data_IF_963349015181
#
_entry.id   IF_963349015181
#
_cell.length_a   1.000
_cell.length_b   1.000
_cell.length_c   1.000
_cell.angle_alpha   90.00
_cell.angle_beta   90.00
_cell.angle_gamma   90.00
#
_symmetry.space_group_name_H-M   'P 1'
#
loop_
_entity.id
_entity.type
_entity.pdbx_description
1 polymer ?
#
# COMPACT_ATOMS: atom_id res chain seq x y z
N UNK A 1 83.52 -7.33 2.60
CA UNK A 1 82.51 -6.29 3.12
C UNK A 1 81.85 -5.38 2.21
N UNK A 2 80.07 -6.14 2.46
CA UNK A 2 78.62 -5.26 1.59
C UNK A 2 77.84 -5.08 2.76
N UNK A 3 77.54 -3.90 3.04
CA UNK A 3 76.62 -3.02 3.48
C UNK A 3 75.38 -3.22 2.87
N UNK A 4 74.25 -4.08 3.54
CA UNK A 4 73.05 -4.31 3.16
C UNK A 4 72.11 -2.84 3.35
N UNK A 5 71.70 -2.04 3.01
CA UNK A 5 70.73 -1.33 3.36
C UNK A 5 69.18 -1.81 3.17
N UNK A 6 68.39 -1.51 5.08
CA UNK A 6 67.49 -2.27 4.64
C UNK A 6 66.64 -0.71 4.29
N UNK A 7 65.34 -0.56 3.25
CA UNK A 7 64.40 0.44 3.33
C UNK A 7 63.59 -0.10 4.48
N UNK A 8 62.87 0.88 5.00
CA UNK A 8 61.46 0.96 5.94
C UNK A 8 60.68 0.55 4.71
N UNK A 9 59.99 -0.45 5.34
CA UNK A 9 58.52 -0.40 4.60
C UNK A 9 57.45 0.33 5.22
N UNK A 10 57.03 1.62 4.84
CA UNK A 10 55.69 2.42 5.56
C UNK A 10 54.19 1.64 4.91
N UNK A 11 53.87 1.52 5.63
CA UNK A 11 52.31 0.82 6.15
C UNK A 11 51.09 2.14 6.50
N UNK A 12 50.48 1.96 5.37
CA UNK A 12 49.46 3.05 5.18
C UNK A 12 48.55 2.68 5.53
N UNK A 13 47.72 2.52 6.97
CA UNK A 13 46.49 2.37 7.45
C UNK A 13 45.18 3.40 6.54
N UNK A 14 44.79 2.59 5.34
CA UNK A 14 42.93 3.04 4.98
C UNK A 14 42.56 2.88 5.98
N UNK A 15 42.05 3.65 6.48
CA UNK A 15 40.93 4.33 7.48
C UNK A 15 39.58 3.85 7.12
N UNK A 16 38.85 2.32 6.52
CA UNK A 16 37.43 2.86 6.08
C UNK A 16 36.63 3.22 6.90
N UNK A 17 35.94 4.67 6.63
CA UNK A 17 34.94 5.14 7.31
C UNK A 17 33.44 4.53 6.83
N UNK A 18 33.57 3.23 7.66
CA UNK A 18 31.85 2.72 7.40
C UNK A 18 30.74 3.83 7.99
N UNK A 19 30.27 4.60 7.06
CA UNK A 19 29.39 5.77 6.89
C UNK A 19 27.83 5.11 7.50
N UNK A 20 27.40 4.51 9.01
CA UNK A 20 26.35 3.96 9.02
C UNK A 20 25.38 4.72 8.21
N UNK A 21 24.83 4.47 7.38
CA UNK A 21 23.12 5.01 6.99
C UNK A 21 22.26 4.27 8.11
N UNK A 22 21.69 5.28 8.92
CA UNK A 22 20.81 4.79 9.77
C UNK A 22 19.28 5.20 9.06
N UNK A 23 19.30 4.00 8.87
CA UNK A 23 17.75 3.88 8.50
C UNK A 23 16.77 4.33 9.37
N UNK A 24 16.07 5.73 9.02
CA UNK A 24 14.66 6.24 9.57
C UNK A 24 13.72 5.45 9.41
N UNK A 25 13.25 4.17 10.18
CA UNK A 25 12.06 3.94 10.11
C UNK A 25 11.00 5.40 10.40
N UNK A 26 9.89 5.42 9.75
CA UNK A 26 8.68 6.13 9.61
C UNK A 26 8.63 6.95 11.57
N UNK A 27 8.64 7.73 11.75
CA UNK A 27 8.39 7.87 13.24
C UNK A 27 6.83 7.52 13.37
N UNK A 28 6.53 7.28 14.38
CA UNK A 28 5.09 6.51 14.56
C UNK A 28 4.30 7.55 15.07
N UNK A 29 2.98 7.67 14.77
CA UNK A 29 1.77 8.67 14.83
C UNK A 29 1.25 9.09 15.93
N UNK A 30 1.45 10.20 16.18
CA UNK A 30 1.39 11.20 17.39
C UNK A 30 -0.07 10.97 17.33
N UNK A 31 -0.56 11.14 18.88
CA UNK A 31 -2.06 10.82 19.83
C UNK A 31 -3.11 11.99 19.11
N UNK A 32 -2.49 13.11 18.51
CA UNK A 32 -3.58 13.90 17.60
C UNK A 32 -4.22 13.19 15.89
N UNK A 33 -2.64 12.15 15.32
CA UNK A 33 -3.08 11.55 14.39
C UNK A 33 -3.93 10.22 14.81
N UNK A 34 -3.95 9.70 15.43
CA UNK A 34 -5.00 8.29 16.57
C UNK A 34 -6.14 9.00 16.40
N UNK A 35 -6.60 10.48 16.95
CA UNK A 35 -7.62 10.59 17.37
C UNK A 35 -8.67 10.98 16.30
N UNK A 36 -8.30 11.75 15.19
CA UNK A 36 -8.51 12.02 13.56
C UNK A 36 -8.96 10.69 12.86
N UNK A 37 -8.28 9.79 13.03
CA UNK A 37 -8.43 8.29 12.59
C UNK A 37 -9.65 7.47 13.19
N UNK A 38 -9.86 7.74 14.38
CA UNK A 38 -10.79 7.22 15.10
C UNK A 38 -12.35 8.06 14.80
N UNK A 39 -11.91 9.59 14.57
CA UNK A 39 -13.31 9.97 14.63
C UNK A 39 -12.98 9.96 13.05
N UNK A 40 -12.70 10.03 12.03
CA UNK A 40 -12.77 9.68 10.77
C UNK A 40 -13.44 8.03 10.74
N UNK A 41 -13.31 7.29 11.31
CA UNK A 41 -14.21 5.50 11.04
C UNK A 41 -14.88 5.69 11.53
N UNK A 42 -15.02 6.75 12.75
CA UNK A 42 -17.07 6.77 13.39
C UNK A 42 -17.13 7.50 12.70
N UNK A 43 -16.98 8.36 11.72
CA UNK A 43 -18.04 9.18 11.13
C UNK A 43 -19.19 8.87 10.41
N UNK A 44 -19.98 9.85 10.67
CA UNK A 44 -21.70 9.54 10.12
C UNK A 44 -21.74 9.65 8.90
N UNK A 45 -20.46 10.34 8.02
CA UNK A 45 -20.59 10.03 6.61
C UNK A 45 -20.55 8.14 6.21
N UNK A 46 -20.17 7.68 6.92
CA UNK A 46 -19.84 6.00 6.65
C UNK A 46 -20.75 5.50 6.79
N UNK A 47 -21.53 4.56 5.43
CA UNK A 47 -22.49 3.93 5.73
C UNK A 47 -21.70 2.81 6.63
N UNK A 48 -23.72 2.16 6.79
CA UNK A 48 -23.03 1.12 7.87
C UNK A 48 -22.66 -0.11 7.31
N UNK A 49 -22.80 -0.62 6.17
CA UNK A 49 -22.06 -1.55 5.89
C UNK A 49 -20.67 -0.83 5.20
N UNK A 50 -20.18 -0.19 5.59
CA UNK A 50 -18.75 -0.14 5.44
C UNK A 50 -17.97 0.00 7.00
N UNK A 51 -18.95 0.82 7.83
CA UNK A 51 -18.37 0.43 9.22
C UNK A 51 -18.44 -0.76 9.93
N UNK A 52 -19.30 -2.00 9.27
CA UNK A 52 -19.01 -3.51 9.41
C UNK A 52 -18.18 -4.21 9.04
N UNK A 53 -17.36 -3.55 7.77
CA UNK A 53 -15.69 -4.08 7.34
C UNK A 53 -14.78 -3.92 7.75
N UNK A 54 -14.83 -2.87 9.27
CA UNK A 54 -13.77 -2.29 10.12
C UNK A 54 -13.14 -3.82 10.62
N UNK A 55 -14.00 -4.66 11.00
CA UNK A 55 -13.62 -5.68 11.83
C UNK A 55 -12.29 -6.51 10.53
N UNK A 56 -12.75 -6.33 9.67
CA UNK A 56 -11.52 -7.33 8.80
C UNK A 56 -10.98 -6.61 7.86
N UNK A 57 -10.80 -5.28 7.95
CA UNK A 57 -9.72 -3.82 7.58
C UNK A 57 -8.69 -3.09 8.38
N UNK A 58 -9.16 -3.39 9.68
CA UNK A 58 -8.20 -2.42 10.74
C UNK A 58 -8.21 -1.27 10.56
N UNK A 59 -8.87 -0.40 9.89
CA UNK A 59 -8.39 1.12 9.24
C UNK A 59 -7.13 1.41 10.40
N UNK A 60 -7.65 1.51 11.62
CA UNK A 60 -7.14 2.69 12.47
C UNK A 60 -5.30 1.72 12.36
N UNK A 61 -5.11 0.58 13.00
CA UNK A 61 -4.07 -0.17 12.53
C UNK A 61 -3.19 -0.30 11.49
N UNK A 62 -3.68 -0.49 10.62
CA UNK A 62 -3.12 0.27 9.15
C UNK A 62 -2.92 0.90 8.59
N UNK A 63 -3.73 2.11 9.21
CA UNK A 63 -2.49 3.37 8.74
C UNK A 63 -1.96 4.01 9.78
N UNK A 64 -1.72 3.08 11.25
CA UNK A 64 -1.18 3.59 11.83
C UNK A 64 0.21 2.89 11.33
N UNK A 65 0.41 1.80 11.17
CA UNK A 65 1.33 1.09 10.90
C UNK A 65 2.29 1.45 9.65
N UNK A 66 1.68 2.08 9.04
CA UNK A 66 2.03 2.82 7.89
C UNK A 66 2.27 4.73 7.76
N UNK A 67 2.46 4.46 8.95
CA UNK A 67 3.03 5.70 9.59
C UNK A 67 2.52 7.11 8.92
N UNK A 68 0.52 7.08 8.58
CA UNK A 68 0.09 8.05 8.65
C UNK A 68 0.23 9.68 8.90
N UNK A 69 0.59 10.61 8.63
CA UNK A 69 0.55 11.81 9.03
C UNK A 69 -0.58 12.84 8.48
N UNK A 70 -1.45 13.56 9.23
CA UNK A 70 -2.27 14.26 8.96
C UNK A 70 -2.11 15.66 7.95
N UNK A 71 -0.70 15.70 7.95
CA UNK A 71 -0.13 16.84 6.99
C UNK A 71 0.79 16.53 5.82
N UNK A 72 0.38 15.04 5.53
CA UNK A 72 1.39 14.37 4.46
C UNK A 72 0.38 14.63 3.06
N UNK A 73 1.32 14.70 1.83
CA UNK A 73 0.82 14.71 0.47
C UNK A 73 0.70 13.08 0.09
N UNK A 74 -0.82 12.30 0.47
CA UNK A 74 -0.77 11.32 0.17
C UNK A 74 -1.50 10.57 -1.24
N UNK A 75 -1.55 10.05 -1.84
CA UNK A 75 -2.18 9.65 -3.03
C UNK A 75 -2.73 7.96 -2.96
N UNK A 76 -4.09 7.73 -3.11
CA UNK A 76 -4.52 6.65 -3.02
C UNK A 76 -4.92 6.12 -4.44
N UNK A 77 -4.50 4.91 -4.42
CA UNK A 77 -4.50 4.21 -5.70
C UNK A 77 -6.04 3.44 -5.71
N UNK A 78 -6.17 3.86 -7.34
CA UNK A 78 -7.78 3.12 -7.87
C UNK A 78 -8.74 2.75 -6.53
N UNK A 79 -9.40 4.13 -5.46
CA UNK A 79 -10.36 3.77 -4.57
C UNK A 79 -11.11 3.24 -4.51
N UNK A 80 -11.92 2.46 -5.41
CA UNK A 80 -12.63 1.98 -5.88
C UNK A 80 -13.89 2.21 -5.72
N UNK A 81 -14.56 2.24 -4.25
CA UNK A 81 -16.16 2.69 -3.61
C UNK A 81 -15.46 3.70 -3.00
N UNK A 82 -14.61 4.22 -2.72
CA UNK A 82 -14.03 5.69 -1.29
C UNK A 82 -14.31 4.79 -0.30
N UNK A 83 -13.54 3.83 -0.07
CA UNK A 83 -13.59 3.17 1.52
C UNK A 83 -12.99 3.50 2.47
N UNK A 84 -11.67 3.60 1.86
CA UNK A 84 -10.43 4.40 2.28
C UNK A 84 -9.98 5.83 2.34
N UNK A 85 -11.09 6.24 1.15
CA UNK A 85 -11.12 7.63 0.83
C UNK A 85 -12.12 8.16 2.28
N UNK A 86 -12.78 8.12 2.57
CA UNK A 86 -13.84 8.27 4.05
C UNK A 86 -13.27 8.60 4.60
N UNK A 87 -11.99 7.51 4.90
CA UNK A 87 -11.09 7.89 6.59
C UNK A 87 -10.24 8.95 5.80
N UNK A 88 -9.33 8.78 4.64
CA UNK A 88 -8.38 9.28 4.51
C UNK A 88 -8.62 10.96 4.11
N UNK A 89 -9.62 11.32 3.50
CA UNK A 89 -10.24 13.09 3.27
C UNK A 89 -10.37 13.55 4.83
N UNK A 90 -10.84 13.37 5.81
CA UNK A 90 -11.18 14.02 6.77
C UNK A 90 -9.93 14.29 7.89
N UNK A 91 -9.23 13.45 7.75
CA UNK A 91 -7.44 13.00 8.66
C UNK A 91 -6.91 14.35 7.51
N UNK A 92 -6.73 14.16 6.38
CA UNK A 92 -5.79 14.69 5.81
C UNK A 92 -6.15 16.46 5.56
N UNK A 93 -8.11 17.02 5.39
CA UNK A 93 -8.23 17.92 5.11
C UNK A 93 -7.60 19.30 5.84
N UNK A 94 -7.28 19.33 7.08
CA UNK A 94 -6.74 20.77 7.64
C UNK A 94 -5.35 21.32 7.29
N UNK A 95 -4.45 19.96 6.99
CA UNK A 95 -3.29 20.46 6.98
C UNK A 95 -2.10 19.42 5.84
N UNK A 96 -3.04 18.48 5.08
CA UNK A 96 -2.26 17.61 4.62
C UNK A 96 -3.03 17.82 2.91
N UNK A 97 -2.90 16.53 2.00
CA UNK A 97 -3.33 16.71 0.52
C UNK A 97 -3.86 15.27 0.56
N UNK A 98 -4.39 14.93 -0.24
CA UNK A 98 -5.06 13.72 -0.43
C UNK A 98 -5.64 13.86 -1.99
N UNK A 99 -4.86 13.12 -2.89
CA UNK A 99 -5.00 12.86 -4.02
C UNK A 99 -5.22 11.53 -4.53
N UNK A 100 -6.18 11.81 -5.74
CA UNK A 100 -6.98 9.98 -6.00
C UNK A 100 -6.64 9.62 -7.27
N UNK A 101 -5.57 8.95 -7.53
CA UNK A 101 -5.08 8.22 -8.86
C UNK A 101 -6.28 7.27 -9.16
N UNK A 102 -7.21 7.47 -9.93
CA UNK A 102 -8.32 6.86 -10.59
C UNK A 102 -8.97 7.19 -12.03
N UNK A 103 -9.69 6.55 -12.26
CA UNK A 103 -10.26 6.75 -13.81
C UNK A 103 -11.32 7.84 -13.59
N UNK A 104 -11.84 8.79 -14.53
CA UNK A 104 -12.89 9.84 -14.53
C UNK A 104 -13.89 9.80 -13.58
N UNK A 105 -14.90 8.19 -13.58
CA UNK A 105 -15.86 8.03 -12.99
C UNK A 105 -15.92 8.40 -11.16
N UNK A 106 -14.53 8.27 -10.85
CA UNK A 106 -14.36 8.63 -9.52
C UNK A 106 -14.64 9.88 -9.27
N UNK A 107 -14.21 11.19 -10.24
CA UNK A 107 -15.04 12.42 -10.41
C UNK A 107 -16.33 12.16 -9.54
N UNK A 108 -17.10 11.65 -10.30
CA UNK A 108 -18.98 11.98 -10.41
C UNK A 108 -19.61 11.30 -8.65
N UNK A 109 -18.41 10.56 -7.85
CA UNK A 109 -18.34 10.08 -6.97
C UNK A 109 -18.12 11.12 -6.19
N UNK A 110 -17.33 11.73 -6.17
CA UNK A 110 -16.93 13.03 -4.85
C UNK A 110 -17.98 14.31 -5.66
N UNK A 111 -18.66 14.52 -6.54
CA UNK A 111 -19.60 15.48 -6.49
C UNK A 111 -20.95 14.95 -5.74
N UNK A 112 -21.42 13.77 -5.86
CA UNK A 112 -22.19 12.97 -5.33
C UNK A 112 -22.47 12.93 -4.08
N UNK A 113 -21.07 13.19 -3.28
CA UNK A 113 -20.70 13.72 -1.87
C UNK A 113 -20.05 14.35 -1.40
N UNK A 114 -19.74 15.57 -1.68
CA UNK A 114 -19.21 16.57 -1.55
C UNK A 114 -18.71 17.25 0.01
N UNK A 115 -19.56 16.94 0.72
CA UNK A 115 -19.17 16.67 2.16
C UNK A 115 -18.32 16.04 2.83
N UNK A 116 -18.04 15.23 2.33
CA UNK A 116 -17.11 13.83 2.88
C UNK A 116 -15.63 13.98 1.52
N UNK A 117 -16.33 14.41 0.32
CA UNK A 117 -15.06 14.04 -0.51
C UNK A 117 -14.52 15.30 -1.43
N UNK A 118 -15.33 16.46 -0.97
CA UNK A 118 -15.16 17.87 -1.26
C UNK A 118 -13.31 18.22 -1.23
N UNK A 119 -12.90 17.97 -0.24
CA UNK A 119 -11.48 17.96 0.16
C UNK A 119 -10.32 16.98 -0.62
N UNK A 120 -10.65 16.63 -1.14
CA UNK A 120 -10.15 15.66 -2.42
C UNK A 120 -9.05 16.70 -3.09
N UNK A 121 -7.81 16.91 -3.57
CA UNK A 121 -7.53 17.93 -3.53
C UNK A 121 -7.56 17.70 -5.53
N UNK A 122 -6.70 16.95 -5.64
CA UNK A 122 -6.90 15.66 -7.27
C UNK A 122 -7.11 15.00 -7.38
N UNK A 123 -7.83 14.38 -8.61
CA UNK A 123 -8.05 13.04 -9.33
C UNK A 123 -7.02 13.09 -10.50
N UNK A 124 -5.75 12.49 -10.32
CA UNK A 124 -4.86 12.31 -10.88
C UNK A 124 -5.38 11.15 -12.41
N UNK A 125 -5.98 10.91 -13.20
CA UNK A 125 -6.26 10.03 -14.57
C UNK A 125 -5.02 8.90 -14.38
N UNK A 126 -5.66 7.69 -13.80
CA UNK A 126 -4.82 6.43 -13.90
C UNK A 126 -5.47 5.40 -13.84
N UNK A 127 -5.05 4.65 -15.38
CA UNK A 127 -5.35 3.61 -16.44
C UNK A 127 -4.28 2.46 -16.72
N UNK A 128 -3.92 1.99 -15.76
CA UNK A 128 -2.94 1.07 -16.10
C UNK A 128 -2.72 -0.02 -17.34
N UNK A 129 -2.40 -0.51 -18.34
CA UNK A 129 -1.18 -0.25 -18.37
C UNK A 129 -1.23 1.31 -19.23
N UNK A 130 -1.98 1.90 -19.94
CA UNK A 130 -1.74 3.09 -20.41
C UNK A 130 -1.46 4.19 -19.99
N UNK A 131 -2.14 4.51 -18.75
CA UNK A 131 -1.54 5.71 -18.01
C UNK A 131 -1.51 5.47 -16.37
N UNK A 132 0.34 5.37 -16.24
CA UNK A 132 0.36 4.91 -14.57
C UNK A 132 0.91 5.89 -13.72
N UNK A 133 1.31 7.73 -14.83
CA UNK A 133 1.81 8.99 -14.16
C UNK A 133 1.03 9.61 -12.85
N UNK A 134 1.91 9.66 -11.35
CA UNK A 134 1.29 9.73 -10.85
C UNK A 134 1.49 11.20 -10.43
N UNK A 135 2.21 12.20 -11.25
CA UNK A 135 2.71 13.04 -10.56
C UNK A 135 4.61 13.97 -11.36
N UNK A 136 5.04 14.84 -10.42
CA UNK A 136 5.92 14.98 -10.07
C UNK A 136 6.61 14.37 -9.73
N UNK A 137 7.88 14.08 -9.73
CA UNK A 137 8.71 13.18 -9.07
C UNK A 137 9.05 13.80 -8.12
N UNK A 138 9.66 13.08 -6.37
CA UNK A 138 9.66 13.58 -5.32
C UNK A 138 8.51 14.41 -4.88
N UNK A 139 7.26 14.01 -4.89
CA UNK A 139 5.90 15.14 -4.64
C UNK A 139 5.45 14.71 -3.77
N UNK A 140 5.34 13.01 -3.46
CA UNK A 140 3.96 12.64 -2.40
C UNK A 140 4.92 12.30 -1.34
N UNK A 141 4.37 12.17 -0.07
CA UNK A 141 4.64 11.50 0.88
C UNK A 141 4.78 10.06 1.25
N UNK A 142 3.15 9.70 1.15
CA UNK A 142 2.85 8.78 0.90
C UNK A 142 2.24 8.05 -0.19
N UNK A 143 2.31 6.69 -0.92
CA UNK A 143 1.20 5.92 -2.10
C UNK A 143 0.62 5.17 -1.09
N UNK A 144 -0.58 4.86 -1.86
CA UNK A 144 -1.60 3.86 -0.81
C UNK A 144 -2.41 3.01 -1.71
N UNK A 145 -1.88 1.49 -1.75
CA UNK A 145 -2.70 0.74 -2.46
C UNK A 145 -3.29 -0.28 -2.11
N UNK A 146 -4.57 -0.21 -1.72
CA UNK A 146 -5.95 -1.63 -1.44
C UNK A 146 -6.25 -2.12 -2.32
N UNK A 147 -5.80 -3.93 -2.70
CA UNK A 147 -6.13 -4.69 -3.27
C UNK A 147 -6.18 -3.89 -4.59
N UNK A 148 -5.31 -4.26 -5.60
CA UNK A 148 -5.70 -3.51 -6.96
C UNK A 148 -4.30 -4.88 -7.41
N UNK A 149 -3.19 -4.71 -6.64
CA UNK A 149 -2.28 -5.22 -7.66
C UNK A 149 -2.52 -6.75 -8.19
N UNK A 150 -3.31 -6.94 -8.24
CA UNK A 150 -3.52 -8.50 -8.87
C UNK A 150 -4.57 -7.85 -10.20
N UNK A 151 -5.40 -7.10 -10.43
CA UNK A 151 -5.24 -6.58 -11.66
C UNK A 151 -4.61 -6.47 -12.59
N UNK A 152 -3.42 -5.36 -11.95
CA UNK A 152 -2.63 -4.87 -12.56
C UNK A 152 -1.73 -6.04 -13.67
N UNK A 153 -1.44 -7.00 -12.10
CA UNK A 153 -0.69 -8.49 -12.46
C UNK A 153 -1.55 -8.88 -13.71
N UNK A 154 -2.97 -9.05 -13.88
CA UNK A 154 -3.44 -9.73 -14.65
C UNK A 154 -3.58 -9.30 -15.61
N UNK A 155 -3.48 -7.74 -15.79
CA UNK A 155 -2.87 -7.49 -17.32
C UNK A 155 -1.76 -8.02 -17.74
N UNK A 156 -0.77 -7.58 -16.93
CA UNK A 156 0.73 -8.46 -17.31
C UNK A 156 1.99 -8.15 -16.24
N UNK A 157 2.99 -8.55 -16.17
CA UNK A 157 4.12 -8.39 -15.05
C UNK A 157 4.91 -6.96 -15.03
N UNK A 158 4.50 -6.46 -16.53
CA UNK A 158 5.43 -5.58 -16.88
C UNK A 158 4.20 -4.65 -16.51
N UNK A 159 2.85 -4.23 -16.62
CA UNK A 159 1.79 -3.20 -15.92
C UNK A 159 2.19 -3.09 -14.52
N UNK A 160 1.98 -4.41 -13.71
CA UNK A 160 2.46 -4.34 -12.26
C UNK A 160 3.21 -3.28 -12.08
N UNK A 161 5.13 -4.02 -12.90
CA UNK A 161 6.15 -3.27 -12.75
C UNK A 161 5.95 -1.59 -12.84
N UNK A 162 5.19 -1.14 -14.37
CA UNK A 162 5.75 0.31 -14.41
C UNK A 162 4.87 1.27 -13.66
N UNK A 163 3.53 0.18 -12.71
CA UNK A 163 2.99 0.60 -11.79
C UNK A 163 4.03 0.87 -10.52
N UNK A 164 4.44 0.16 -9.98
CA UNK A 164 5.93 0.30 -9.16
C UNK A 164 6.52 0.81 -9.18
N UNK A 165 7.08 0.98 -10.15
CA UNK A 165 7.98 2.34 -10.82
C UNK A 165 7.52 3.79 -10.84
N UNK A 166 5.94 3.96 -11.08
CA UNK A 166 5.28 5.42 -11.32
C UNK A 166 5.20 5.60 -9.44
N UNK A 167 5.16 4.87 -8.46
CA UNK A 167 5.06 5.30 -7.54
C UNK A 167 6.26 5.22 -6.94
N UNK A 168 7.34 4.63 -6.77
CA UNK A 168 8.41 4.99 -7.13
C UNK A 168 9.43 6.95 -7.35
N UNK A 169 8.82 6.82 -8.50
CA UNK A 169 8.92 7.85 -9.10
C UNK A 169 8.24 9.19 -8.18
N UNK A 170 6.98 9.23 -7.71
CA UNK A 170 6.18 10.13 -7.31
C UNK A 170 6.71 10.33 -5.45
N UNK A 171 7.21 9.53 -4.91
CA UNK A 171 7.71 9.47 -3.61
C UNK A 171 8.75 10.36 -3.58
N UNK A 172 8.69 10.74 -2.45
CA UNK A 172 9.98 11.68 -1.94
C UNK A 172 10.82 10.75 -1.30
N UNK A 173 12.31 10.96 -1.25
CA UNK A 173 13.24 9.95 -0.32
C UNK A 173 12.90 9.65 0.85
N UNK A 174 13.06 8.39 1.55
CA UNK A 174 11.62 8.62 2.65
C UNK A 174 10.75 7.81 2.75
N UNK A 175 10.09 8.38 1.17
CA UNK A 175 8.62 8.06 1.28
C UNK A 175 8.01 6.77 1.62
N UNK A 176 6.26 6.66 1.94
CA UNK A 176 6.18 5.04 2.38
C UNK A 176 5.06 4.98 0.89
N UNK A 177 4.82 3.37 0.38
CA UNK A 177 4.39 2.88 -0.13
C UNK A 177 3.54 2.12 0.59
N UNK A 178 2.48 2.07 1.17
CA UNK A 178 1.79 0.85 1.99
C UNK A 178 0.84 0.22 1.05
N UNK A 179 0.22 -1.28 1.76
CA UNK A 179 0.21 -1.63 0.25
C UNK A 179 -0.70 -2.76 1.36
N UNK A 180 -1.58 -3.36 0.80
CA UNK A 180 -2.27 -4.65 1.17
C UNK A 180 -3.08 -4.85 -0.12
N UNK A 181 -2.66 -6.75 -0.10
CA UNK A 181 -3.51 -7.14 -1.06
C UNK A 181 -4.18 -8.57 -0.72
N UNK A 182 -4.83 -9.14 -1.49
CA UNK A 182 -5.07 -10.24 -1.19
C UNK A 182 -4.02 -11.96 -1.33
N UNK A 183 -3.57 -11.97 -0.44
CA UNK A 183 -2.59 -12.99 0.10
C UNK A 183 -2.99 -14.25 -1.10
N UNK A 184 -1.86 -14.99 -1.75
CA UNK A 184 -1.74 -16.28 -2.27
C UNK A 184 -1.28 -17.17 -1.44
N UNK A 185 -1.39 -18.85 -1.55
CA UNK A 185 -0.16 -19.47 -0.89
C UNK A 185 1.12 -18.90 -1.48
N UNK A 186 2.30 -19.12 -0.67
CA UNK A 186 3.52 -19.08 -0.83
C UNK A 186 4.00 -19.62 -1.56
N UNK A 187 4.90 -19.33 -2.88
CA UNK A 187 5.28 -20.10 -3.83
C UNK A 187 4.28 -20.40 -5.34
N UNK A 188 3.09 -20.22 -5.42
CA UNK A 188 2.09 -20.16 -6.24
C UNK A 188 2.72 -19.26 -7.35
N UNK A 189 1.99 -19.76 -8.44
CA UNK A 189 2.40 -19.21 -9.46
C UNK A 189 1.72 -17.54 -9.82
N UNK A 190 2.71 -16.57 -9.34
CA UNK A 190 1.68 -15.47 -9.42
C UNK A 190 0.20 -15.00 -10.37
N UNK A 191 0.65 -15.43 -11.42
CA UNK A 191 -0.34 -14.34 -12.47
C UNK A 191 -1.11 -15.35 -12.28
N UNK A 192 -0.99 -16.73 -12.48
CA UNK A 192 -1.72 -17.83 -12.64
C UNK A 192 -2.95 -17.56 -11.50
N UNK A 193 -2.36 -17.49 -9.96
CA UNK A 193 -2.92 -17.01 -8.86
C UNK A 193 -3.85 -15.84 -9.46
N UNK A 194 -3.30 -14.65 -9.34
CA UNK A 194 -3.95 -13.28 -9.60
C UNK A 194 -5.44 -14.01 -10.75
N UNK A 195 -4.52 -14.30 -11.64
CA UNK A 195 -6.14 -14.80 -13.03
C UNK A 195 -7.05 -15.31 -12.25
N UNK A 196 -6.94 -16.14 -11.19
CA UNK A 196 -7.94 -17.53 -11.12
C UNK A 196 -8.76 -17.46 -9.58
N UNK A 197 -7.80 -16.46 -9.28
CA UNK A 197 -8.09 -16.26 -7.59
C UNK A 197 -8.17 -14.66 -7.14
N UNK A 198 -7.70 -13.99 -8.22
CA UNK A 198 -7.40 -12.24 -7.58
C UNK A 198 -6.70 -12.24 -6.27
N UNK A 199 -5.11 -13.11 -6.14
CA UNK A 199 -4.55 -13.19 -5.37
C UNK A 199 -3.25 -12.86 -5.50
N UNK A 200 -2.27 -12.40 -5.04
CA UNK A 200 -0.72 -12.84 -5.04
C UNK A 200 0.11 -13.04 -4.11
N UNK A 201 1.22 -13.88 -4.33
CA UNK A 201 1.92 -14.69 -3.27
C UNK A 201 3.00 -12.95 -2.98
N UNK A 202 3.02 -13.17 -1.37
CA UNK A 202 3.72 -11.93 -0.32
C UNK A 202 4.98 -11.95 -0.76
N UNK A 203 6.10 -13.12 -1.59
CA UNK A 203 7.30 -12.72 -1.92
C UNK A 203 7.30 -12.49 -2.55
N UNK A 204 6.45 -12.58 -4.01
CA UNK A 204 6.50 -12.35 -5.12
C UNK A 204 6.28 -10.82 -5.21
N UNK A 205 5.25 -10.27 -4.41
CA UNK A 205 5.25 -8.49 -4.43
C UNK A 205 6.88 -7.94 -3.77
N UNK A 206 6.84 -8.46 -2.49
CA UNK A 206 8.59 -8.18 -1.70
C UNK A 206 9.87 -7.91 -3.47
N UNK A 207 9.53 -8.97 -4.07
CA UNK A 207 10.19 -8.96 -5.27
C UNK A 207 10.12 -8.14 -5.87
N UNK A 208 9.15 -7.88 -6.57
CA UNK A 208 8.96 -6.71 -7.56
C UNK A 208 9.33 -5.27 -6.77
N UNK A 209 9.00 -5.09 -5.62
CA UNK A 209 9.08 -3.62 -4.44
C UNK A 209 11.06 -3.78 -4.96
N UNK A 210 11.41 -4.67 -4.31
CA UNK A 210 13.01 -4.59 -4.47
C UNK A 210 13.63 -4.57 -5.67
N UNK A 211 13.40 -5.11 -6.67
CA UNK A 211 13.42 -4.74 -8.20
C UNK A 211 13.36 -3.40 -8.41
N UNK A 212 12.26 -2.57 -7.86
CA UNK A 212 11.91 -1.23 -8.41
C UNK A 212 13.20 0.01 -7.63
N UNK A 213 13.62 -0.95 -6.73
CA UNK A 213 14.15 0.01 -5.90
C UNK A 213 13.90 0.58 -4.31
N UNK A 214 12.71 -0.16 -3.97
CA UNK A 214 12.09 -0.10 -2.41
C UNK A 214 13.05 -0.81 -1.60
N UNK A 215 12.69 -0.40 -0.15
CA UNK A 215 12.97 -1.17 0.75
C UNK A 215 11.78 -1.79 1.76
N UNK A 216 11.90 -3.13 1.74
CA UNK A 216 10.84 -3.42 2.49
C UNK A 216 11.05 -3.01 4.55
N UNK A 217 10.69 -2.13 4.68
CA UNK A 217 10.54 -1.28 6.47
C UNK A 217 9.25 -1.97 7.17
N UNK A 218 8.34 -2.52 6.86
CA UNK A 218 7.52 -3.54 7.47
C UNK A 218 6.39 -4.30 6.77
N UNK A 219 6.40 -5.66 7.55
CA UNK A 219 5.35 -6.44 7.32
C UNK A 219 4.49 -6.78 8.20
N UNK A 220 3.19 -6.87 8.34
CA UNK A 220 2.42 -6.99 9.37
C UNK A 220 0.91 -7.99 8.91
N UNK A 221 0.35 -8.84 9.64
CA UNK A 221 -0.06 -9.66 9.75
C UNK A 221 -2.15 -9.22 10.11
N UNK A 222 -1.66 -7.43 10.03
CA UNK A 222 -2.92 -6.77 11.16
C UNK A 222 -4.15 -7.20 10.13
N UNK A 223 -3.93 -7.16 8.68
CA UNK A 223 -5.11 -7.57 8.31
C UNK A 223 -5.28 -9.83 7.65
N UNK A 224 -4.24 -10.11 8.35
CA UNK A 224 -4.59 -11.80 7.97
C UNK A 224 -5.96 -12.33 8.51
N UNK A 225 -6.12 -12.98 7.69
CA UNK A 225 -7.72 -14.39 8.11
C UNK A 225 -7.39 -15.79 8.00
N UNK A 226 -6.63 -16.33 9.47
CA UNK A 226 -6.37 -17.53 9.19
C UNK A 226 -7.47 -18.36 8.77
N UNK A 227 -9.32 -17.95 9.08
CA UNK A 227 -10.07 -18.88 8.26
C UNK A 227 -9.76 -19.55 6.90
N UNK A 228 -9.24 -18.03 6.31
CA UNK A 228 -9.60 -17.95 4.74
C UNK A 228 -8.62 -19.17 4.26
N UNK A 229 -8.80 -19.94 3.32
CA UNK A 229 -7.47 -21.12 2.73
C UNK A 229 -6.73 -20.63 2.00
N UNK A 230 -7.08 -19.73 0.92
CA UNK A 230 -6.22 -18.46 0.32
C UNK A 230 -5.90 -19.15 -1.39
N UNK A 231 -6.90 -20.54 -1.68
CA UNK A 231 -7.68 -21.01 -2.64
C UNK A 231 -9.04 -20.66 -3.39
N UNK A 232 -9.61 -19.96 -2.23
CA UNK A 232 -11.04 -19.52 -3.06
C UNK A 232 -10.48 -18.06 -3.57
N UNK A 233 -10.90 -18.14 -4.65
CA UNK A 233 -11.57 -16.99 -5.26
C UNK A 233 -11.76 -15.96 -4.28
N UNK A 234 -11.48 -14.61 -4.33
CA UNK A 234 -11.82 -13.07 -3.77
C UNK A 234 -13.16 -12.86 -3.47
N UNK A 235 -13.90 -12.88 -4.99
CA UNK A 235 -15.17 -12.35 -4.65
C UNK A 235 -16.67 -13.97 -4.32
N UNK A 236 -15.92 -15.08 -4.31
CA UNK A 236 -16.77 -15.68 -3.09
C UNK A 236 -16.93 -15.46 -2.02
N UNK A 237 -15.75 -15.00 -1.25
CA UNK A 237 -15.72 -14.21 0.07
C UNK A 237 -16.78 -12.74 0.14
N UNK A 238 -17.06 -12.88 1.67
CA UNK A 238 -17.60 -11.26 1.86
C UNK A 238 -16.74 -10.44 1.26
N UNK A 239 -17.00 -9.25 0.62
CA UNK A 239 -18.77 -8.82 0.66
C UNK A 239 -19.66 -9.30 -0.38
N UNK A 240 -18.85 -9.93 -1.65
CA UNK A 240 -19.43 -9.82 -2.83
C UNK A 240 -20.29 -11.75 -2.84
N UNK A 241 -20.29 -12.44 -2.71
CA UNK A 241 -20.64 -13.59 -1.98
C UNK A 241 -20.75 -14.31 -3.09
N UNK A 242 -20.06 -14.06 -4.59
CA UNK A 242 -20.62 -14.60 -5.86
C UNK A 242 -20.48 -15.90 -5.66
N UNK A 243 -20.86 -16.86 -6.38
CA UNK A 243 -21.37 -18.33 -6.63
C UNK A 243 -22.59 -18.34 -5.87
N UNK A 244 -22.80 -20.14 -5.98
CA UNK A 244 -24.20 -20.57 -5.36
C UNK A 244 -24.59 -20.13 -3.66
N UNK A 245 -25.83 -19.63 -3.90
CA UNK A 245 -26.24 -19.70 -2.81
C UNK A 245 -26.52 -20.22 -1.39
N UNK A 246 -26.51 -21.77 -1.77
CA UNK A 246 -25.81 -23.10 -0.84
C UNK A 246 -24.73 -23.05 0.05
N UNK A 247 -23.30 -22.43 -0.74
CA UNK A 247 -22.13 -22.13 -0.55
C UNK A 247 -21.92 -20.71 0.49
N UNK A 248 -22.86 -19.91 0.73
CA UNK A 248 -22.81 -18.45 1.23
C UNK A 248 -22.79 -18.51 2.54
N UNK A 249 -23.65 -19.59 3.42
CA UNK A 249 -22.99 -19.66 4.59
C UNK A 249 -21.79 -20.23 5.05
N UNK A 250 -21.58 -20.98 4.46
CA UNK A 250 -19.75 -21.27 4.34
C UNK A 250 -18.54 -19.75 4.29
N UNK A 251 -18.85 -19.70 3.08
CA UNK A 251 -17.90 -17.42 2.84
C UNK A 251 -18.41 -17.28 3.99
N UNK A 252 -19.57 -16.64 4.07
CA UNK A 252 -19.44 -15.91 5.46
C UNK A 252 -19.14 -16.41 6.58
N UNK A 253 -18.87 -17.57 7.03
CA UNK A 253 -18.69 -18.52 8.30
C UNK A 253 -16.83 -17.81 8.23
N UNK A 254 -16.08 -17.80 6.65
CA UNK A 254 -14.23 -17.64 6.54
C UNK A 254 -14.57 -15.71 6.93
N UNK A 255 -15.45 -14.80 6.69
CA UNK A 255 -15.08 -13.89 6.20
C UNK A 255 -14.47 -13.06 5.21
N UNK A 256 -14.41 -11.98 5.37
CA UNK A 256 -13.10 -11.40 4.37
C UNK A 256 -11.82 -12.02 3.75
N UNK A 257 -11.15 -11.92 2.54
CA UNK A 257 -10.14 -12.99 2.50
C UNK A 257 -9.27 -12.11 3.25
N UNK A 258 -8.00 -13.13 3.32
CA UNK A 258 -6.66 -13.16 3.86
C UNK A 258 -5.71 -12.24 2.98
N UNK A 259 -5.39 -11.22 3.74
CA UNK A 259 -4.58 -9.93 3.08
C UNK A 259 -2.90 -9.46 3.76
N UNK A 260 -2.10 -9.75 2.77
CA UNK A 260 -0.92 -9.27 3.51
C UNK A 260 -0.89 -7.63 3.58
N UNK A 261 -0.09 -6.95 4.60
CA UNK A 261 0.04 -5.59 4.64
C UNK A 261 1.40 -5.32 4.95
N UNK A 262 2.17 -4.93 3.66
CA UNK A 262 3.63 -4.51 3.47
C UNK A 262 3.88 -2.87 3.47
N UNK A 263 4.80 -2.45 4.29
CA UNK A 263 5.10 -1.01 4.16
C UNK A 263 6.70 -0.97 3.29
N UNK A 264 6.42 -0.51 2.39
CA UNK A 264 7.74 -0.08 1.35
C UNK A 264 8.09 0.92 1.43
N UNK A 265 9.63 1.49 1.46
CA UNK A 265 9.94 3.00 2.09
C UNK A 265 11.20 3.28 0.41
N UNK A 266 11.09 4.17 -0.37
CA UNK A 266 11.83 4.46 -1.02
C UNK A 266 13.11 5.15 -0.45
N UNK A 267 14.46 4.77 -0.72
CA UNK A 267 15.54 5.04 0.12
C UNK A 267 16.22 6.48 0.18
#
# INVERSE_FOLDING_TARGET
MFRRICKPFILLASTLLLGSVASANPAAPSDSTIALLQKAVTGDWRSAAHKARDQYRHPIETLQFFGLKPDMTVIELQPGGGWYTEILAPVLYAHGHLLEASNPKFADRIKANPAVFGHIGEIIPFDPPKQVRLGAENSADMVLSFRNAHDWLMDSPETLAAVFKSVFDVLKPGGVFGFEEHRAKPFATATESAMALHRIPEDYLIAVALKTGFRVAGVSEINANPKDPEDINVHRLPPDLSGPAAEHAQMQAIGESDRMTLMFVKP
#
